data_IF_658370912455
#
_entry.id   IF_658370912455
#
_cell.length_a   1.000
_cell.length_b   1.000
_cell.length_c   1.000
_cell.angle_alpha   90.00
_cell.angle_beta   90.00
_cell.angle_gamma   90.00
#
_symmetry.space_group_name_H-M   'P 1'
#
loop_
_entity.id
_entity.type
_entity.pdbx_description
1 polymer ?
#
# COMPACT_ATOMS: atom_id res chain seq x y z
N UNK A 1 10.38 -72.14 -12.83
CA UNK A 1 9.65 -71.50 -12.18
C UNK A 1 9.22 -72.50 -10.89
N UNK A 2 9.02 -71.51 -9.51
CA UNK A 2 8.13 -69.98 -9.16
C UNK A 2 9.22 -68.74 -8.83
N UNK A 3 8.74 -68.00 -9.66
CA UNK A 3 7.72 -66.73 -9.38
C UNK A 3 8.65 -65.39 -8.39
N UNK A 4 8.81 -64.60 -9.31
CA UNK A 4 8.66 -63.30 -8.90
C UNK A 4 7.64 -62.93 -8.18
N UNK A 5 7.86 -62.96 -7.08
CA UNK A 5 7.11 -61.68 -5.84
C UNK A 5 7.64 -60.55 -4.78
N UNK A 6 8.44 -59.74 -6.08
CA UNK A 6 9.06 -58.91 -5.39
C UNK A 6 8.26 -58.00 -4.59
N UNK A 7 7.91 -58.48 -3.36
CA UNK A 7 7.41 -57.72 -2.11
C UNK A 7 7.58 -56.14 -1.97
N UNK A 8 7.35 -55.17 -3.00
CA UNK A 8 7.42 -53.67 -2.86
C UNK A 8 6.46 -53.27 -1.73
N UNK A 9 5.84 -53.93 -0.69
CA UNK A 9 5.63 -53.23 0.32
C UNK A 9 6.16 -53.71 1.51
N UNK A 10 6.83 -53.03 2.24
CA UNK A 10 7.60 -53.35 3.14
C UNK A 10 6.12 -52.95 4.67
N UNK A 11 6.30 -54.67 5.62
CA UNK A 11 5.19 -55.19 6.23
C UNK A 11 4.90 -54.41 7.08
N UNK A 12 5.21 -53.00 7.75
CA UNK A 12 5.12 -52.58 8.50
C UNK A 12 4.08 -50.56 8.04
N UNK A 13 3.81 -50.46 6.61
CA UNK A 13 3.34 -49.04 6.42
C UNK A 13 2.22 -49.50 6.16
N UNK A 14 1.06 -49.35 7.16
CA UNK A 14 -0.16 -49.46 6.88
C UNK A 14 -0.39 -48.29 5.46
N UNK A 15 -1.50 -48.70 4.64
CA UNK A 15 -1.96 -47.60 3.68
C UNK A 15 -2.45 -46.73 4.26
N UNK A 16 -3.35 -46.52 4.93
CA UNK A 16 -4.29 -45.33 5.69
C UNK A 16 -3.23 -44.66 6.20
N UNK A 17 -2.27 -45.41 6.71
CA UNK A 17 -0.71 -43.87 7.10
C UNK A 17 -0.36 -43.34 5.81
N UNK A 18 -0.05 -43.64 4.79
CA UNK A 18 0.32 -43.04 3.62
C UNK A 18 -0.76 -42.04 3.01
N UNK A 19 -1.90 -42.10 3.20
CA UNK A 19 -2.87 -41.53 2.60
C UNK A 19 -3.44 -40.23 3.22
N UNK A 20 -3.36 -40.83 4.49
CA UNK A 20 -3.19 -39.67 6.09
C UNK A 20 -1.95 -38.78 5.85
N UNK A 21 -0.57 -39.14 5.64
CA UNK A 21 0.10 -38.72 5.44
C UNK A 21 0.35 -37.81 4.45
N UNK A 22 0.17 -38.25 2.69
CA UNK A 22 0.08 -37.85 1.50
C UNK A 22 -1.17 -36.54 1.85
N UNK A 23 -2.48 -36.66 2.25
CA UNK A 23 -3.46 -35.55 2.45
C UNK A 23 -3.00 -34.46 3.26
N UNK A 24 -2.04 -34.91 4.19
CA UNK A 24 -1.78 -33.45 5.09
C UNK A 24 -0.16 -32.74 4.76
N UNK A 25 0.45 -33.58 3.80
CA UNK A 25 1.37 -32.82 2.81
C UNK A 25 0.57 -31.94 1.70
N UNK A 26 0.28 -32.68 1.38
CA UNK A 26 -0.75 -31.27 -0.04
C UNK A 26 -1.49 -30.56 0.84
N UNK A 27 -1.92 -30.47 2.09
CA UNK A 27 -2.78 -29.37 2.73
C UNK A 27 -1.87 -28.33 2.88
N UNK A 28 -0.73 -29.02 3.65
CA UNK A 28 0.85 -28.06 4.34
C UNK A 28 0.91 -27.10 2.88
N UNK A 29 0.86 -28.25 1.52
CA UNK A 29 1.60 -27.28 0.22
C UNK A 29 0.75 -26.00 -0.13
N UNK A 30 -0.59 -26.55 -0.11
CA UNK A 30 -1.93 -25.71 -0.25
C UNK A 30 -1.89 -24.35 0.30
N UNK A 31 -1.30 -24.55 1.67
CA UNK A 31 -1.57 -23.38 2.76
C UNK A 31 -0.40 -22.67 2.63
N UNK A 32 1.07 -23.51 2.37
CA UNK A 32 2.08 -22.92 2.28
C UNK A 32 2.17 -21.44 0.54
N UNK A 33 1.54 -21.83 -0.46
CA UNK A 33 1.06 -21.40 -0.85
C UNK A 33 0.22 -20.69 -1.31
N UNK A 34 -0.81 -20.47 -0.06
CA UNK A 34 -2.10 -19.12 -0.24
C UNK A 34 -1.55 -17.96 0.98
N UNK A 35 -0.44 -18.60 1.65
CA UNK A 35 0.18 -17.85 2.57
C UNK A 35 0.89 -16.38 1.92
N UNK A 36 1.88 -17.37 0.97
CA UNK A 36 2.74 -16.93 0.52
C UNK A 36 2.01 -15.95 -0.64
N UNK A 37 1.47 -16.56 -1.26
CA UNK A 37 0.43 -15.43 -2.36
C UNK A 37 -0.07 -14.06 -1.24
N UNK A 38 -0.59 -14.40 -0.34
CA UNK A 38 -1.19 -13.89 0.74
C UNK A 38 0.02 -12.54 1.39
N UNK A 39 0.86 -12.72 1.48
CA UNK A 39 1.90 -11.94 2.03
C UNK A 39 2.29 -11.37 0.42
N UNK A 40 2.69 -11.49 -0.31
CA UNK A 40 3.35 -10.89 -1.79
C UNK A 40 1.85 -9.61 -1.73
N UNK A 41 0.73 -10.16 -1.95
CA UNK A 41 -0.72 -8.95 -2.28
C UNK A 41 -0.21 -7.96 -1.11
N UNK A 42 -0.07 -8.02 0.30
CA UNK A 42 -0.16 -7.52 1.15
C UNK A 42 1.17 -6.41 1.10
N UNK A 43 2.23 -6.52 0.58
CA UNK A 43 3.58 -6.35 0.18
C UNK A 43 3.42 -4.93 -0.42
N UNK A 44 2.97 -5.67 -1.46
CA UNK A 44 2.64 -4.76 -2.89
C UNK A 44 1.29 -3.50 -2.34
N UNK A 45 0.87 -3.70 -1.77
CA UNK A 45 -0.56 -2.92 -0.88
C UNK A 45 0.43 -1.79 -0.42
N UNK A 46 1.08 -2.34 0.58
CA UNK A 46 1.67 -1.54 1.39
C UNK A 46 3.23 -0.33 0.54
N UNK A 47 3.35 -0.85 -0.26
CA UNK A 47 4.65 -0.09 -0.66
C UNK A 47 3.60 0.93 -1.73
N UNK A 48 2.25 0.46 -2.71
CA UNK A 48 1.67 1.43 -2.94
C UNK A 48 0.86 2.73 -1.91
N UNK A 49 0.32 2.00 -0.66
CA UNK A 49 0.04 3.09 0.51
C UNK A 49 0.69 4.06 0.84
N UNK A 50 1.89 2.87 1.05
CA UNK A 50 3.45 4.21 1.37
C UNK A 50 3.65 5.46 0.36
N UNK A 51 3.55 4.78 -0.88
CA UNK A 51 3.88 6.22 -1.91
C UNK A 51 2.56 7.13 -2.24
N UNK A 52 1.32 6.46 -1.94
CA UNK A 52 0.44 7.08 -1.99
C UNK A 52 0.36 8.31 -0.83
N UNK A 53 0.83 8.08 0.46
CA UNK A 53 0.90 8.58 1.67
C UNK A 53 1.84 9.89 1.23
N UNK A 54 2.95 9.64 1.13
CA UNK A 54 3.99 10.72 0.76
C UNK A 54 3.77 11.88 -0.58
N UNK A 55 2.59 11.08 -1.65
CA UNK A 55 2.35 12.04 -2.32
C UNK A 55 1.14 12.91 -1.64
N UNK A 56 0.61 12.63 -1.62
CA UNK A 56 -0.10 13.31 -0.26
C UNK A 56 0.11 14.32 0.63
N UNK A 57 0.94 14.04 1.65
CA UNK A 57 1.62 14.85 2.20
C UNK A 57 2.39 16.16 1.41
N UNK A 58 2.94 15.64 0.61
CA UNK A 58 3.64 16.89 -0.41
C UNK A 58 2.65 17.39 -1.17
N UNK A 59 1.75 17.56 -1.27
CA UNK A 59 0.35 17.93 -1.98
C UNK A 59 -0.05 18.98 -0.93
N UNK A 60 -0.23 18.55 0.75
CA UNK A 60 -1.04 19.25 1.52
C UNK A 60 -0.06 20.23 1.74
N UNK A 61 1.32 20.18 1.82
CA UNK A 61 2.49 21.02 1.96
C UNK A 61 2.57 22.17 1.27
N UNK A 62 2.31 22.12 -0.20
CA UNK A 62 2.74 22.56 -1.46
C UNK A 62 1.10 23.78 -1.37
N UNK A 63 -0.11 23.11 -0.93
CA UNK A 63 -1.61 23.56 -0.88
C UNK A 63 -1.47 24.72 0.64
N UNK A 64 -0.60 24.27 1.36
CA UNK A 64 -0.56 25.25 2.42
C UNK A 64 0.29 26.59 1.99
N UNK A 65 1.39 26.05 1.24
CA UNK A 65 2.51 27.15 0.95
C UNK A 65 1.56 28.17 -0.10
N UNK A 66 1.49 27.55 -1.30
CA UNK A 66 0.17 28.27 -1.44
C UNK A 66 -0.99 29.38 -1.43
N UNK A 67 -1.68 29.01 -0.49
CA UNK A 67 -2.29 29.48 0.20
C UNK A 67 -1.44 30.73 1.10
N UNK A 68 -0.44 30.30 1.75
CA UNK A 68 0.17 31.47 2.63
C UNK A 68 0.69 32.45 1.58
N UNK A 69 1.41 32.18 0.21
CA UNK A 69 1.39 33.51 -0.90
C UNK A 69 -0.03 34.02 -0.99
N UNK A 70 -0.52 33.05 -1.83
CA UNK A 70 -1.97 33.90 -1.84
C UNK A 70 -2.49 35.09 -0.65
N UNK A 71 -2.69 34.41 0.47
CA UNK A 71 -2.49 35.54 1.67
C UNK A 71 -1.87 36.59 1.83
N UNK A 72 -0.37 36.73 1.62
CA UNK A 72 0.57 37.48 1.16
C UNK A 72 -0.05 38.73 0.31
N UNK A 73 -0.46 38.21 -0.64
CA UNK A 73 -0.86 39.11 -2.01
C UNK A 73 -2.02 39.37 -1.68
N UNK A 74 -2.81 39.07 -1.20
CA UNK A 74 -4.10 39.56 -0.86
C UNK A 74 -4.32 40.82 0.39
N UNK A 75 -3.29 40.19 1.60
CA UNK A 75 -2.33 41.32 2.18
C UNK A 75 -2.43 42.83 1.67
N UNK A 76 -1.21 42.48 0.43
CA UNK A 76 -0.75 43.53 -0.38
C UNK A 76 -1.55 44.50 -0.99
N UNK A 77 -2.42 43.45 -1.81
CA UNK A 77 -3.17 44.20 -2.28
C UNK A 77 -4.33 45.23 -1.98
N UNK A 78 -4.70 44.55 -0.88
CA UNK A 78 -5.82 45.64 0.67
C UNK A 78 -4.66 46.70 0.41
N UNK A 79 -3.71 46.62 1.51
CA UNK A 79 -2.66 47.49 1.96
C UNK A 79 -2.60 48.79 0.67
N UNK A 80 -2.29 48.52 -0.82
CA UNK A 80 -2.00 49.08 -2.00
C UNK A 80 -3.46 49.92 -2.50
N UNK A 81 -4.87 49.13 -2.24
CA UNK A 81 -6.55 49.76 -2.44
C UNK A 81 -6.29 50.83 -1.29
N UNK A 82 -6.01 50.52 0.08
CA UNK A 82 -6.39 51.41 1.03
C UNK A 82 -5.06 52.52 0.94
N UNK A 83 -4.33 52.62 0.47
CA UNK A 83 -3.19 53.60 -0.19
C UNK A 83 -3.93 54.35 -1.32
N UNK A 84 -4.07 54.03 -2.26
CA UNK A 84 -5.36 54.55 -3.69
C UNK A 84 -6.21 55.19 -2.90
N UNK A 85 -7.07 54.68 -1.99
CA UNK A 85 -8.39 55.06 -1.56
C UNK A 85 -7.66 56.47 -1.20
N UNK A 86 -6.54 56.49 -0.32
CA UNK A 86 -6.50 57.88 0.75
C UNK A 86 -5.91 58.62 -0.58
N UNK A 87 -5.17 58.51 -1.55
CA UNK A 87 -4.05 59.57 -2.78
C UNK A 87 -5.13 59.92 -3.34
N UNK A 88 -6.30 59.70 -3.68
CA UNK A 88 -7.61 59.94 -4.76
C UNK A 88 -8.20 60.88 -3.14
N UNK A 89 -8.82 60.61 -2.18
CA UNK A 89 -9.54 61.66 -1.50
C UNK A 89 -8.53 62.91 -0.84
N UNK A 90 -7.48 62.78 -1.09
CA UNK A 90 -6.39 63.55 -1.15
C UNK A 90 -6.54 64.62 -1.91
N UNK A 91 -6.38 64.08 -3.50
CA UNK A 91 -6.55 64.86 -4.39
C UNK A 91 -7.58 65.49 -5.07
N UNK A 92 -8.92 64.75 -4.36
CA UNK A 92 -10.29 65.50 -4.53
C UNK A 92 -10.47 66.61 -4.25
N UNK A 93 -9.73 66.80 -2.95
CA UNK A 93 -9.85 68.94 -2.48
C UNK A 93 -9.00 69.60 -3.12
#
# INVERSE_FOLDING_TARGET
>A
MPDSKQSWIQPGISVGNVIVLGTLLISLAVGWTRLEAGLEDHDDRIIKLEQSAEVQIAERIKQGSDMADMKADMRWIRLTLERLERELKSRGK
#
